data_IF_629700530170
#
_entry.id   IF_629700530170
#
_cell.length_a   1.000
_cell.length_b   1.000
_cell.length_c   1.000
_cell.angle_alpha   90.00
_cell.angle_beta   90.00
_cell.angle_gamma   90.00
#
_symmetry.space_group_name_H-M   'P 1'
#
loop_
_entity.id
_entity.type
_entity.pdbx_description
1 polymer ?
#
# COMPACT_ATOMS: atom_id res chain seq x y z
N UNK A 1 15.91 5.09 15.25
CA UNK A 1 15.05 4.25 14.37
C UNK A 1 13.36 4.59 15.05
N UNK A 2 12.97 5.21 15.87
CA UNK A 2 11.58 5.51 16.79
C UNK A 2 10.69 6.95 15.81
N UNK A 3 11.54 7.61 15.38
CA UNK A 3 11.45 9.07 14.54
C UNK A 3 10.96 8.28 13.38
N UNK A 4 10.75 7.54 12.62
CA UNK A 4 10.48 6.73 11.25
C UNK A 4 9.22 6.20 11.62
N UNK A 5 9.34 5.23 12.69
CA UNK A 5 7.77 4.30 13.17
C UNK A 5 6.85 5.48 13.87
N UNK A 6 7.50 6.31 14.62
CA UNK A 6 6.77 7.41 14.94
C UNK A 6 5.42 8.06 13.50
N UNK A 7 6.53 8.74 12.69
CA UNK A 7 6.03 9.31 11.27
C UNK A 7 5.22 8.26 10.89
N UNK A 8 5.26 6.53 10.56
CA UNK A 8 4.34 6.11 10.29
C UNK A 8 3.47 5.74 10.59
N UNK A 9 3.09 5.73 11.91
CA UNK A 9 1.75 5.44 12.91
C UNK A 9 1.11 7.06 12.89
N UNK A 10 1.89 7.95 12.85
CA UNK A 10 1.11 9.57 12.32
C UNK A 10 0.37 9.64 11.19
N UNK A 11 1.13 8.86 10.08
CA UNK A 11 -0.07 8.68 8.61
C UNK A 11 -0.90 8.06 8.37
N UNK A 12 -0.53 6.54 9.34
CA UNK A 12 -1.88 5.63 9.15
C UNK A 12 -2.84 6.28 9.95
N UNK A 13 -2.62 7.23 11.45
CA UNK A 13 -3.36 7.68 12.13
C UNK A 13 -4.57 8.52 10.90
N UNK A 14 -3.27 9.59 10.14
CA UNK A 14 -3.87 10.74 9.50
C UNK A 14 -4.86 10.42 8.38
N UNK A 15 -4.70 9.06 7.88
CA UNK A 15 -5.27 8.37 6.66
C UNK A 15 -6.36 7.79 7.30
N UNK A 16 -6.79 6.96 8.14
CA UNK A 16 -7.80 6.71 9.16
C UNK A 16 -8.78 7.81 9.20
N UNK A 17 -8.33 9.15 9.81
CA UNK A 17 -8.77 10.15 10.38
C UNK A 17 -9.53 10.51 9.25
N UNK A 18 -9.19 10.70 7.92
CA UNK A 18 -9.38 11.54 6.88
C UNK A 18 -10.96 10.35 6.15
N UNK A 19 -10.40 9.08 5.97
CA UNK A 19 -11.42 7.93 5.99
C UNK A 19 -12.63 8.20 6.59
N UNK A 20 -12.57 8.46 7.66
CA UNK A 20 -13.29 8.25 8.85
C UNK A 20 -14.22 9.62 8.66
N UNK A 21 -14.08 10.94 8.29
CA UNK A 21 -14.30 12.24 8.07
C UNK A 21 -15.12 12.24 6.97
N UNK A 22 -14.16 11.25 5.78
CA UNK A 22 -15.32 11.21 4.71
C UNK A 22 -16.74 10.30 4.65
N UNK A 23 -16.93 8.94 5.51
CA UNK A 23 -17.85 8.69 6.13
C UNK A 23 -18.64 9.34 6.82
N UNK A 24 -18.16 10.03 7.99
CA UNK A 24 -19.40 10.89 8.22
C UNK A 24 -19.91 12.39 7.64
N UNK A 25 -19.27 12.82 6.70
CA UNK A 25 -19.39 13.18 5.68
C UNK A 25 -20.48 13.15 4.81
N UNK A 26 -20.25 11.71 4.17
CA UNK A 26 -21.19 10.92 3.10
C UNK A 26 -22.50 10.84 4.22
N UNK A 27 -22.07 10.12 5.51
CA UNK A 27 -23.28 10.19 6.25
C UNK A 27 -24.50 10.87 6.42
N UNK A 28 -23.82 12.34 6.40
CA UNK A 28 -24.29 13.58 7.01
C UNK A 28 -24.79 14.07 5.48
N UNK A 29 -24.40 14.22 4.61
CA UNK A 29 -25.28 14.60 3.38
C UNK A 29 -26.18 13.42 2.80
N UNK A 30 -26.32 12.02 3.23
CA UNK A 30 -27.22 11.72 2.88
C UNK A 30 -28.59 11.78 3.79
N UNK A 31 -28.18 12.20 5.11
CA UNK A 31 -29.27 12.66 6.10
C UNK A 31 -30.02 13.83 5.64
N UNK A 32 -29.12 14.62 5.67
CA UNK A 32 -29.74 16.10 4.77
C UNK A 32 -30.64 16.06 3.39
N UNK A 33 -29.77 15.12 2.70
CA UNK A 33 -30.81 14.53 1.51
C UNK A 33 -32.01 14.14 1.58
N UNK A 34 -31.77 13.34 2.56
CA UNK A 34 -33.24 12.38 2.78
C UNK A 34 -34.37 13.24 3.68
N UNK A 35 -34.00 14.35 4.12
CA UNK A 35 -34.79 15.59 5.09
C UNK A 35 -35.20 15.94 3.60
N UNK A 36 -34.46 16.72 2.42
CA UNK A 36 -35.10 17.38 1.91
C UNK A 36 -35.70 16.87 0.32
N UNK A 37 -35.46 15.42 1.13
CA UNK A 37 -36.76 14.50 -0.53
C UNK A 37 -38.06 15.01 0.86
N UNK A 38 -37.94 14.47 1.96
CA UNK A 38 -39.46 14.34 2.86
C UNK A 38 -40.06 16.02 2.83
N UNK A 39 -39.16 16.76 2.76
CA UNK A 39 -39.70 17.99 2.41
C UNK A 39 -40.19 18.48 0.94
N UNK A 40 -39.61 17.71 0.10
CA UNK A 40 -40.07 17.97 -1.53
C UNK A 40 -41.39 16.99 -1.45
N UNK A 41 -41.96 16.08 -0.73
CA UNK A 41 -42.84 14.86 -1.16
C UNK A 41 -44.30 15.74 -0.68
N UNK A 42 -44.23 16.80 0.04
CA UNK A 42 -44.83 17.25 0.88
C UNK A 42 -45.48 18.49 0.03
N UNK A 43 -44.05 19.16 -0.96
CA UNK A 43 -45.10 20.30 -1.95
C UNK A 43 -45.37 19.34 -3.21
N UNK A 44 -44.89 18.17 -3.25
CA UNK A 44 -45.41 17.49 -4.47
C UNK A 44 -47.15 16.97 -4.39
N UNK A 45 -47.82 17.03 -5.14
CA UNK A 45 -49.24 16.82 -5.41
C UNK A 45 -49.50 15.40 -5.34
N UNK A 46 -48.83 14.76 -4.24
CA UNK A 46 -49.18 12.81 -3.93
C UNK A 46 -50.86 13.23 -2.90
N UNK A 47 -51.34 12.04 -4.04
CA UNK A 47 -52.67 11.93 -2.99
C UNK A 47 -52.17 11.30 -1.21
N UNK A 48 -52.89 11.91 -0.53
CA UNK A 48 -52.39 11.43 0.93
C UNK A 48 -52.42 10.00 1.51
N UNK A 49 -53.09 9.47 0.81
CA UNK A 49 -53.29 7.87 0.64
C UNK A 49 -51.12 6.90 0.49
N UNK A 50 -50.72 7.37 -0.01
CA UNK A 50 -49.54 7.21 -0.75
C UNK A 50 -48.29 7.94 0.07
N UNK A 51 -48.66 9.24 -0.04
CA UNK A 51 -47.73 10.09 1.02
C UNK A 51 -46.82 9.35 1.82
N UNK A 52 -47.52 8.41 2.99
CA UNK A 52 -47.14 7.91 4.07
C UNK A 52 -46.12 6.84 3.63
N UNK A 53 -46.67 5.95 2.95
CA UNK A 53 -46.05 4.59 2.45
C UNK A 53 -44.70 5.30 1.94
N UNK A 54 -44.64 6.31 0.72
CA UNK A 54 -43.51 5.98 0.14
C UNK A 54 -42.87 7.30 1.37
N UNK A 55 -42.49 7.70 1.69
CA UNK A 55 -42.14 8.59 2.93
C UNK A 55 -41.49 7.39 3.89
N UNK A 56 -41.94 6.57 4.33
CA UNK A 56 -41.35 5.34 5.06
C UNK A 56 -40.60 4.56 3.96
N UNK A 57 -40.81 4.28 3.02
CA UNK A 57 -40.39 3.72 2.02
C UNK A 57 -39.06 4.27 1.16
N UNK A 58 -38.78 5.00 1.38
CA UNK A 58 -37.86 6.47 1.42
C UNK A 58 -36.79 6.47 2.37
N UNK A 59 -37.22 6.52 3.32
CA UNK A 59 -36.75 6.43 4.74
C UNK A 59 -35.90 4.91 4.84
N UNK A 60 -36.10 3.88 5.01
CA UNK A 60 -35.62 2.80 4.85
C UNK A 60 -34.65 2.12 3.76
N UNK A 61 -35.33 2.94 2.32
CA UNK A 61 -33.88 2.88 1.06
C UNK A 61 -32.77 4.07 1.60
N UNK A 62 -33.10 5.00 1.96
CA UNK A 62 -31.77 5.59 2.68
C UNK A 62 -30.77 4.97 3.78
N UNK A 63 -31.23 4.42 4.72
CA UNK A 63 -31.19 3.99 5.87
C UNK A 63 -29.86 2.71 5.35
N UNK A 64 -30.66 2.02 4.48
CA UNK A 64 -30.03 1.01 3.54
C UNK A 64 -28.57 1.09 2.73
N UNK A 65 -29.06 1.99 1.75
CA UNK A 65 -28.04 2.84 0.94
C UNK A 65 -26.44 3.46 2.22
N UNK A 66 -27.03 3.77 2.98
CA UNK A 66 -25.66 4.80 4.30
C UNK A 66 -24.98 3.32 4.84
N UNK A 67 -25.64 1.73 5.05
CA UNK A 67 -25.06 1.03 5.63
C UNK A 67 -24.65 0.44 4.60
N UNK A 68 -24.48 0.59 3.28
CA UNK A 68 -23.96 -0.60 2.23
C UNK A 68 -22.46 0.70 1.82
N UNK A 69 -22.73 2.06 2.00
CA UNK A 69 -22.18 3.08 1.52
C UNK A 69 -20.70 3.01 2.50
N UNK A 70 -21.26 2.72 3.85
CA UNK A 70 -20.01 2.78 5.46
C UNK A 70 -19.49 1.62 4.41
N UNK A 71 -19.94 0.59 4.54
CA UNK A 71 -19.67 -0.81 4.76
C UNK A 71 -18.42 -0.43 3.99
N UNK A 72 -18.60 -0.48 2.51
CA UNK A 72 -17.87 -0.53 1.36
C UNK A 72 -16.75 0.56 1.60
N UNK A 73 -17.06 1.92 1.88
CA UNK A 73 -16.03 2.94 2.67
C UNK A 73 -15.14 1.99 4.00
N UNK A 74 -15.18 1.24 4.89
CA UNK A 74 -14.82 0.53 5.79
C UNK A 74 -13.79 -0.56 5.29
N UNK A 75 -14.66 -0.93 4.15
CA UNK A 75 -14.14 -2.48 3.97
C UNK A 75 -13.28 -2.36 2.57
N UNK A 76 -12.68 -1.05 1.96
CA UNK A 76 -11.66 -1.13 0.78
C UNK A 76 -10.75 -1.44 1.76
N UNK A 77 -9.79 -2.57 1.28
CA UNK A 77 -8.72 -2.89 1.62
C UNK A 77 -7.60 -1.88 1.30
N UNK A 78 -7.23 -1.72 2.20
CA UNK A 78 -5.84 -0.79 2.85
C UNK A 78 -4.93 -0.57 1.21
N UNK A 79 -4.74 -0.08 0.03
CA UNK A 79 -3.92 -0.06 -0.98
C UNK A 79 -2.17 -0.67 -0.38
N UNK A 80 -1.90 -2.08 -0.79
CA UNK A 80 -1.09 -2.90 -0.70
C UNK A 80 0.09 -1.91 -0.59
N UNK A 81 0.86 -1.61 0.82
CA UNK A 81 1.92 -0.64 1.08
C UNK A 81 2.63 -1.46 -0.02
N UNK A 82 3.55 -0.09 -0.70
CA UNK A 82 4.96 -0.08 -2.02
C UNK A 82 6.10 -1.27 -1.39
N UNK A 83 5.72 -2.21 -2.32
CA UNK A 83 6.78 -3.08 -1.48
C UNK A 83 7.67 -2.73 -1.86
N UNK A 84 8.58 -2.45 -0.06
CA UNK A 84 10.08 -2.12 -0.58
C UNK A 84 10.76 -3.26 -0.78
N UNK A 85 11.78 -2.84 -2.01
CA UNK A 85 12.22 -4.26 -2.57
C UNK A 85 14.20 -3.75 -2.34
N UNK A 86 15.28 -4.41 -2.00
CA UNK A 86 16.27 -4.91 -1.58
C UNK A 86 16.77 -5.50 -3.14
N UNK A 87 17.57 -4.90 -3.81
CA UNK A 87 18.15 -5.99 -4.86
C UNK A 87 19.66 -6.36 -4.82
N UNK A 88 19.99 -7.24 -5.13
CA UNK A 88 21.37 -7.41 -5.89
C UNK A 88 21.51 -7.44 -7.12
N UNK A 89 22.88 -6.99 -7.33
CA UNK A 89 23.72 -6.56 -8.99
C UNK A 89 22.32 -7.54 -10.29
N UNK A 90 22.71 -8.81 -9.61
CA UNK A 90 21.70 -9.49 -10.62
C UNK A 90 20.23 -9.52 -10.85
N UNK A 91 19.81 -9.64 -10.05
CA UNK A 91 18.11 -9.03 -9.52
C UNK A 91 17.97 -7.33 -9.67
N UNK A 92 18.93 -6.69 -9.77
CA UNK A 92 18.56 -5.29 -10.81
C UNK A 92 18.43 -5.60 -12.02
N UNK A 93 19.34 -6.41 -12.85
CA UNK A 93 19.19 -6.86 -14.15
C UNK A 93 18.12 -7.41 -14.54
N UNK A 94 17.46 -8.38 -13.82
CA UNK A 94 16.20 -8.77 -14.35
C UNK A 94 15.02 -7.95 -14.30
N UNK A 95 14.92 -7.42 -13.17
CA UNK A 95 14.14 -6.24 -13.18
C UNK A 95 13.79 -5.26 -13.62
N UNK A 96 14.91 -5.12 -14.03
CA UNK A 96 15.35 -3.50 -15.55
C UNK A 96 14.88 -4.47 -16.97
N UNK A 97 15.10 -5.32 -16.91
CA UNK A 97 14.63 -6.62 -18.26
C UNK A 97 13.47 -6.81 -18.38
N UNK A 98 12.89 -6.92 -16.95
CA UNK A 98 10.93 -6.89 -16.98
C UNK A 98 9.70 -5.46 -17.00
N UNK A 99 10.87 -4.87 -17.24
CA UNK A 99 10.24 -3.04 -17.10
C UNK A 99 9.95 -2.64 -15.57
N UNK A 100 10.60 -3.52 -14.29
CA UNK A 100 10.40 -2.58 -13.29
C UNK A 100 10.91 -1.52 -13.32
N UNK A 101 9.90 -0.12 -13.07
CA UNK A 101 10.02 0.97 -13.37
C UNK A 101 10.13 2.07 -11.25
N UNK A 102 9.79 1.01 -10.51
CA UNK A 102 9.04 1.58 -9.19
C UNK A 102 10.50 1.47 -8.39
N UNK A 103 10.74 2.34 -7.14
CA UNK A 103 11.47 2.33 -6.15
C UNK A 103 12.91 0.86 -6.12
N UNK A 104 13.94 1.10 -5.84
CA UNK A 104 14.63 -0.10 -5.64
C UNK A 104 15.36 0.30 -4.97
N UNK A 105 15.70 -0.09 -3.47
CA UNK A 105 16.60 -0.21 -2.55
C UNK A 105 18.19 -0.96 -2.57
N UNK A 106 19.42 -0.51 -2.94
CA UNK A 106 20.58 -0.93 -3.17
C UNK A 106 21.64 -0.67 -1.97
N UNK A 107 22.17 -1.75 -1.42
CA UNK A 107 23.22 -1.50 -0.79
C UNK A 107 24.27 -0.58 -1.14
N UNK A 108 25.33 0.14 -0.66
CA UNK A 108 26.91 0.68 -1.36
C UNK A 108 27.39 -0.34 -1.90
N UNK A 109 27.29 -1.57 -1.81
CA UNK A 109 28.61 -2.71 -1.73
C UNK A 109 27.77 -3.34 -3.33
N UNK A 110 26.33 -3.23 -3.18
CA UNK A 110 25.55 -3.46 -4.59
C UNK A 110 26.14 -2.12 -5.62
N UNK A 111 25.94 -1.25 -5.04
CA UNK A 111 25.86 0.16 -6.05
C UNK A 111 27.38 0.07 -6.99
N UNK A 112 28.06 -0.17 -5.93
CA UNK A 112 29.83 -0.24 -7.14
C UNK A 112 29.78 -1.15 -7.94
N UNK A 113 29.10 -2.37 -7.82
CA UNK A 113 29.21 -3.28 -8.95
C UNK A 113 27.97 -3.12 -9.80
N UNK A 114 27.22 -2.53 -9.93
CA UNK A 114 26.21 -2.17 -10.64
C UNK A 114 26.22 -1.32 -12.07
N UNK A 115 26.34 -1.69 -13.35
CA UNK A 115 27.05 -1.25 -14.25
C UNK A 115 26.22 0.61 -14.59
N UNK A 116 27.15 1.27 -14.47
CA UNK A 116 26.65 2.90 -14.86
C UNK A 116 25.21 3.16 -15.80
N UNK A 117 24.85 2.41 -16.81
CA UNK A 117 24.00 2.56 -17.62
C UNK A 117 22.55 2.13 -16.84
N UNK A 118 22.80 1.25 -16.15
CA UNK A 118 21.94 0.26 -15.47
C UNK A 118 20.90 0.97 -14.23
N UNK A 119 22.42 1.81 -13.55
CA UNK A 119 22.59 2.96 -12.50
C UNK A 119 21.45 3.90 -12.99
N UNK A 120 21.55 4.69 -13.79
CA UNK A 120 20.60 5.78 -14.36
C UNK A 120 19.26 5.68 -15.31
N UNK A 121 19.04 4.11 -15.50
CA UNK A 121 17.56 3.81 -15.90
C UNK A 121 17.06 3.24 -14.69
N UNK A 122 17.51 2.88 -13.60
CA UNK A 122 16.56 2.36 -12.10
C UNK A 122 16.60 3.71 -11.09
N UNK A 123 15.22 3.61 -10.62
CA UNK A 123 14.84 4.71 -9.67
C UNK A 123 15.89 4.03 -8.20
N UNK A 124 17.08 4.19 -8.19
CA UNK A 124 17.89 3.56 -6.85
C UNK A 124 18.27 4.37 -5.67
N UNK A 125 17.52 4.06 -4.44
CA UNK A 125 18.15 4.87 -3.61
C UNK A 125 19.27 3.77 -2.55
N UNK A 126 20.34 4.71 -2.11
CA UNK A 126 21.46 3.46 -1.53
C UNK A 126 20.75 3.93 -0.31
N UNK A 127 21.30 2.75 0.26
CA UNK A 127 21.18 2.76 1.93
C UNK A 127 22.37 2.03 2.67
N UNK A 128 22.89 2.63 3.42
CA UNK A 128 24.12 2.50 4.40
C UNK A 128 23.92 1.34 5.39
N UNK A 129 24.51 0.35 5.16
CA UNK A 129 24.44 -0.82 6.33
C UNK A 129 25.96 -0.74 7.27
N UNK A 130 25.62 -1.63 8.51
CA UNK A 130 27.37 -1.71 8.88
C UNK A 130 27.55 -2.84 8.76
N UNK A 131 28.48 -2.92 8.55
CA UNK A 131 29.41 -4.16 8.55
C UNK A 131 29.01 -5.42 9.54
N UNK A 132 28.95 -4.53 11.08
CA UNK A 132 28.78 -6.07 11.61
C UNK A 132 27.37 -6.17 11.56
N UNK A 133 26.24 -5.95 10.71
CA UNK A 133 25.13 -6.22 10.87
C UNK A 133 24.94 -7.57 9.68
N UNK A 134 25.54 -7.08 8.04
CA UNK A 134 26.03 -8.12 7.33
C UNK A 134 26.97 -9.73 7.88
N UNK A 135 27.95 -9.17 8.52
CA UNK A 135 28.44 -10.40 9.13
C UNK A 135 27.39 -11.31 9.83
N UNK A 136 26.37 -11.72 10.34
CA UNK A 136 25.70 -12.01 10.89
C UNK A 136 24.91 -13.37 9.99
N UNK A 137 25.07 -12.53 8.40
CA UNK A 137 24.67 -12.94 7.47
C UNK A 137 25.95 -14.09 6.18
N UNK A 138 26.92 -13.87 6.89
CA UNK A 138 28.19 -13.75 6.01
C UNK A 138 27.94 -15.63 5.06
N UNK A 139 27.35 -16.20 5.29
CA UNK A 139 27.32 -17.25 4.84
C UNK A 139 26.36 -17.37 3.58
N UNK A 140 25.55 -16.43 3.22
CA UNK A 140 25.28 -16.20 1.63
C UNK A 140 26.40 -15.57 0.52
N UNK A 141 27.28 -15.42 1.08
CA UNK A 141 27.94 -14.34 -0.03
C UNK A 141 27.95 -12.84 0.47
N UNK A 142 29.20 -11.81 -0.24
CA UNK A 142 29.20 -10.70 0.74
C UNK A 142 28.11 -9.56 0.03
N UNK A 143 28.19 -9.53 -0.69
CA UNK A 143 26.87 -8.66 -1.65
C UNK A 143 25.19 -8.94 -0.75
N UNK A 144 25.13 -10.38 -1.15
CA UNK A 144 23.96 -10.89 -0.46
C UNK A 144 23.56 -10.84 0.61
N UNK A 145 24.64 -11.15 1.34
CA UNK A 145 24.72 -10.58 3.11
C UNK A 145 24.48 -9.06 3.24
N UNK A 146 24.88 -8.32 2.45
CA UNK A 146 24.79 -6.50 3.01
C UNK A 146 23.12 -6.76 2.14
N UNK A 147 22.82 -7.02 1.33
CA UNK A 147 21.20 -7.06 0.77
C UNK A 147 20.14 -7.36 1.99
N UNK A 148 20.51 -8.63 2.36
CA UNK A 148 19.50 -9.03 3.24
C UNK A 148 19.48 -8.30 4.94
N UNK A 149 20.36 -7.82 5.04
CA UNK A 149 21.00 -6.78 6.18
C UNK A 149 19.94 -5.51 6.03
N UNK A 150 20.34 -5.19 4.73
CA UNK A 150 19.58 -3.93 4.50
C UNK A 150 18.16 -4.11 4.52
N UNK A 151 17.42 -5.32 4.34
CA UNK A 151 16.14 -5.83 3.63
C UNK A 151 15.37 -5.51 5.60
N UNK A 152 16.00 -6.35 6.34
CA UNK A 152 16.08 -6.43 7.65
C UNK A 152 16.06 -5.19 8.55
N UNK A 153 16.75 -3.99 7.95
CA UNK A 153 16.64 -2.94 8.53
C UNK A 153 15.13 -1.87 7.93
N UNK A 154 15.31 -1.89 6.85
CA UNK A 154 14.08 -1.37 5.91
C UNK A 154 12.58 -1.93 6.09
N UNK A 155 12.71 -3.55 6.55
CA UNK A 155 11.07 -4.42 6.51
C UNK A 155 11.12 -4.62 5.13
N UNK A 156 11.68 -4.72 4.05
CA UNK A 156 11.68 -5.68 2.93
C UNK A 156 11.64 -6.66 2.52
N UNK A 157 11.71 -7.10 1.32
CA UNK A 157 11.76 -8.37 0.78
C UNK A 157 13.42 -8.03 -0.40
N UNK A 158 13.88 -9.03 -0.14
CA UNK A 158 15.32 -9.30 -1.24
C UNK A 158 14.74 -9.53 -2.74
N UNK A 159 15.26 -9.20 -3.69
CA UNK A 159 14.93 -9.64 -4.62
C UNK A 159 16.63 -10.09 -5.58
N UNK A 160 16.52 -11.51 -5.73
CA UNK A 160 17.56 -12.41 -5.97
C UNK A 160 17.66 -13.12 -7.13
N UNK A 161 18.35 -13.92 -7.34
CA UNK A 161 18.31 -15.08 -8.55
C UNK A 161 17.86 -16.37 -7.81
N UNK A 162 18.18 -16.55 -6.34
CA UNK A 162 17.85 -17.86 -5.69
C UNK A 162 17.19 -17.32 -4.46
N UNK A 163 15.76 -18.27 -4.51
CA UNK A 163 14.57 -18.50 -3.44
C UNK A 163 15.12 -18.69 -2.21
N UNK A 164 14.99 -18.09 -1.11
CA UNK A 164 15.85 -18.47 0.18
C UNK A 164 14.87 -17.85 0.96
N UNK A 165 14.51 -18.04 2.07
CA UNK A 165 14.35 -17.05 3.54
C UNK A 165 15.63 -17.31 4.94
N UNK A 166 15.77 -15.96 4.81
CA UNK A 166 16.99 -15.79 5.90
C UNK A 166 16.61 -15.04 6.74
N UNK A 167 16.28 -15.65 8.55
CA UNK A 167 16.22 -15.01 9.24
C UNK A 167 14.91 -13.66 9.47
N UNK A 168 13.66 -14.26 8.50
CA UNK A 168 12.92 -13.73 8.74
C UNK A 168 12.51 -12.63 7.27
N UNK A 169 13.75 -12.66 6.66
CA UNK A 169 13.81 -12.09 4.70
C UNK A 169 13.65 -13.12 4.26
N UNK A 170 12.22 -12.56 3.23
CA UNK A 170 12.10 -12.92 2.50
C UNK A 170 12.95 -12.60 1.00
N UNK A 171 13.31 -13.62 0.53
CA UNK A 171 14.40 -14.12 -0.91
C UNK A 171 13.31 -14.41 -2.05
N UNK A 172 13.05 -13.30 -2.72
CA UNK A 172 11.84 -13.72 -4.15
C UNK A 172 13.05 -13.58 -5.38
N UNK A 173 12.22 -14.38 -6.00
CA UNK A 173 13.38 -13.98 -8.09
C UNK A 173 12.38 -12.78 -8.61
N UNK A 174 13.11 -12.35 -10.04
CA UNK A 174 12.51 -10.85 -10.16
C UNK A 174 10.67 -11.85 -10.87
N UNK A 175 11.04 -12.71 -11.08
CA UNK A 175 9.57 -13.46 -11.94
C UNK A 175 8.76 -14.01 -10.85
N UNK A 176 8.93 -14.26 -9.26
CA UNK A 176 8.30 -13.93 -8.90
C UNK A 176 7.86 -12.46 -8.52
N UNK A 177 8.77 -11.76 -8.34
CA UNK A 177 8.14 -10.35 -8.06
C UNK A 177 6.90 -9.61 -9.12
N UNK A 178 7.39 -9.50 -9.95
CA UNK A 178 6.27 -9.15 -10.88
C UNK A 178 6.14 -10.24 -11.62
N UNK A 179 4.68 -11.28 -11.85
CA UNK A 179 4.51 -11.87 -12.18
C UNK A 179 4.06 -11.59 -13.84
N UNK A 180 5.01 -12.08 -14.40
CA UNK A 180 4.95 -11.77 -15.85
C UNK A 180 3.46 -12.50 -16.74
N UNK A 181 2.80 -11.85 -16.73
CA UNK A 181 1.26 -12.23 -17.08
C UNK A 181 1.86 -12.94 -18.69
N UNK A 182 1.99 -13.93 -18.05
CA UNK A 182 1.77 -15.17 -19.78
C UNK A 182 0.46 -14.77 -20.33
#
# INVERSE_FOLDING_TARGET
MENLEELYEEVLKRIRFRDMVAAVAISTAFVVFGIIVIILLDVIAIPPAFKMPASIFLLISAWILMIIGVYLLTSMPLPPLPTKIVVDSEGLQRLMEMGYSGRIYVTRQTFKKIPPKLALRANLQVIDVDERDARKFAKFGEELSYAIACAKKIRAKVVSTRKLRAKGVEIITAEDFIPSAR
#
